data_IF_817099613057
#
_entry.id   IF_817099613057
#
_cell.length_a   1.000
_cell.length_b   1.000
_cell.length_c   1.000
_cell.angle_alpha   90.00
_cell.angle_beta   90.00
_cell.angle_gamma   90.00
#
_symmetry.space_group_name_H-M   'P 1'
#
loop_
_entity.id
_entity.type
_entity.pdbx_description
1 polymer ?
#
# COMPACT_ATOMS: atom_id res chain seq x y z
N UNK A 1 7.30 15.67 10.50
CA UNK A 1 5.98 15.65 9.34
C UNK A 1 6.62 15.45 8.14
N UNK A 2 6.34 14.27 7.24
CA UNK A 2 6.99 14.47 5.79
C UNK A 2 5.50 14.39 4.77
N UNK A 3 4.10 14.44 5.45
CA UNK A 3 3.16 14.72 4.40
C UNK A 3 2.06 15.58 5.28
N UNK A 4 1.27 16.34 4.93
CA UNK A 4 0.12 16.36 5.22
C UNK A 4 -1.02 15.82 4.69
N UNK A 5 -2.06 15.03 5.49
CA UNK A 5 -2.97 14.24 5.10
C UNK A 5 -4.36 14.17 5.96
N UNK A 6 -5.28 14.37 5.33
CA UNK A 6 -7.19 13.65 6.45
C UNK A 6 -7.87 13.11 5.45
N UNK A 7 -8.75 12.61 5.81
CA UNK A 7 -10.36 11.75 5.66
C UNK A 7 -11.44 12.30 6.27
N UNK A 8 -11.92 12.07 5.05
CA UNK A 8 -13.63 12.77 5.86
C UNK A 8 -14.35 11.26 5.51
N UNK A 9 -14.64 11.10 6.12
CA UNK A 9 -15.95 9.86 6.04
C UNK A 9 -17.47 10.03 6.00
N UNK A 10 -17.81 10.05 4.93
CA UNK A 10 -19.75 10.14 4.87
C UNK A 10 -20.07 8.17 5.27
N UNK A 11 -20.70 8.87 6.57
CA UNK A 11 -21.63 7.40 6.75
C UNK A 11 -22.14 6.82 6.55
N UNK A 12 -23.77 7.75 5.55
CA UNK A 12 -24.11 7.53 5.48
C UNK A 12 -24.39 6.83 4.01
N UNK A 13 -22.83 7.01 2.97
CA UNK A 13 -22.77 6.63 1.57
C UNK A 13 -21.46 5.38 2.28
N UNK A 14 -20.90 5.32 3.49
CA UNK A 14 -19.41 4.69 3.58
C UNK A 14 -18.40 4.68 2.46
N UNK A 15 -18.80 6.64 2.66
CA UNK A 15 -17.54 6.71 1.38
C UNK A 15 -16.46 7.76 2.25
N UNK A 16 -15.28 7.36 2.01
CA UNK A 16 -13.73 8.43 2.25
C UNK A 16 -13.63 8.94 1.05
N UNK A 17 -13.24 10.49 1.84
CA UNK A 17 -12.44 11.45 0.77
C UNK A 17 -11.47 11.47 1.45
N UNK A 18 -9.73 11.09 0.68
CA UNK A 18 -8.76 10.89 1.47
C UNK A 18 -7.96 11.66 0.66
N UNK A 19 -7.27 12.79 0.86
CA UNK A 19 -5.98 13.84 0.22
C UNK A 19 -4.73 13.81 1.32
N UNK A 20 -4.28 13.75 0.52
CA UNK A 20 -2.53 13.84 1.03
C UNK A 20 -1.67 14.62 -0.13
N UNK A 21 -0.78 15.29 0.62
CA UNK A 21 0.32 16.46 0.09
C UNK A 21 1.57 15.69 1.10
N UNK A 22 2.89 15.65 0.12
CA UNK A 22 4.19 14.79 0.48
C UNK A 22 4.44 16.67 0.61
N UNK A 23 5.51 17.14 1.74
CA UNK A 23 5.91 18.78 1.72
C UNK A 23 7.06 18.37 0.91
N UNK A 24 7.21 19.65 0.37
CA UNK A 24 8.43 19.85 -0.76
C UNK A 24 8.31 19.51 -1.89
N UNK A 25 7.02 19.29 -1.89
CA UNK A 25 6.44 19.01 -3.66
C UNK A 25 5.44 20.22 -4.09
N UNK A 26 5.31 20.69 -5.17
CA UNK A 26 4.47 21.43 -5.88
C UNK A 26 2.87 21.33 -5.29
N UNK A 27 1.94 21.83 -5.02
CA UNK A 27 0.71 21.98 -4.48
C UNK A 27 0.00 21.29 -5.83
N UNK A 28 0.20 21.49 -7.04
CA UNK A 28 -0.16 20.63 -7.81
C UNK A 28 -0.11 19.09 -7.87
N UNK A 29 0.89 18.74 -6.93
CA UNK A 29 1.16 17.06 -6.55
C UNK A 29 0.59 16.98 -5.44
N UNK A 30 -0.35 17.34 -4.87
CA UNK A 30 -1.27 16.89 -3.65
C UNK A 30 -2.40 15.71 -4.39
N UNK A 31 -2.74 14.82 -3.96
CA UNK A 31 -3.12 13.41 -3.97
C UNK A 31 -4.57 13.56 -3.39
N UNK A 32 -5.41 12.77 -4.09
CA UNK A 32 -7.12 12.75 -3.76
C UNK A 32 -7.35 11.65 -3.73
N UNK A 33 -8.13 10.82 -3.32
CA UNK A 33 -8.71 9.39 -3.76
C UNK A 33 -10.17 9.54 -3.04
N UNK A 34 -11.29 9.56 -3.95
CA UNK A 34 -12.66 9.05 -3.36
C UNK A 34 -13.09 7.07 -3.27
N UNK A 35 -13.30 7.04 -2.40
CA UNK A 35 -13.68 5.01 -2.50
C UNK A 35 -14.34 4.84 -1.13
N UNK A 36 -15.14 3.69 -1.82
CA UNK A 36 -16.16 3.40 -0.88
C UNK A 36 -16.20 1.44 -0.80
N UNK A 37 -16.73 1.13 0.01
CA UNK A 37 -16.79 -0.75 -0.04
C UNK A 37 -17.35 -1.09 -1.23
N UNK A 38 -17.34 -1.96 -1.68
CA UNK A 38 -17.93 -3.20 -2.20
C UNK A 38 -17.98 -3.90 -2.18
N UNK A 39 -19.28 -4.85 -1.72
CA UNK A 39 -19.57 -6.17 -1.03
C UNK A 39 -19.13 -6.60 0.62
N UNK A 40 -19.13 -7.81 0.69
CA UNK A 40 -18.95 -8.09 2.24
C UNK A 40 -17.32 -8.29 2.48
N UNK A 41 -16.91 -8.17 3.52
CA UNK A 41 -15.31 -7.94 3.95
C UNK A 41 -15.12 -9.52 4.03
N UNK A 42 -13.82 -9.54 3.68
CA UNK A 42 -13.27 -11.09 3.81
C UNK A 42 -11.58 -11.28 4.02
N UNK A 43 -11.37 -12.49 4.14
CA UNK A 43 -9.49 -12.00 4.49
C UNK A 43 -8.78 -12.57 3.11
N UNK A 44 -7.75 -12.51 3.28
CA UNK A 44 -7.50 -13.03 1.69
C UNK A 44 -6.60 -14.43 1.87
N UNK A 45 -6.93 -15.07 0.84
CA UNK A 45 -6.34 -16.54 0.31
C UNK A 45 -4.63 -16.59 0.51
N UNK A 46 -3.85 -17.29 1.22
CA UNK A 46 -2.83 -17.85 0.94
C UNK A 46 -2.61 -18.03 -0.34
N UNK A 47 -1.36 -17.11 -0.87
CA UNK A 47 -1.37 -17.03 -2.37
C UNK A 47 -1.71 -16.39 -3.10
N UNK A 48 -2.79 -16.05 -3.02
CA UNK A 48 -3.16 -15.00 -3.91
C UNK A 48 -2.81 -13.56 -3.81
N UNK A 49 -3.13 -12.70 -4.65
CA UNK A 49 -2.69 -11.57 -4.81
C UNK A 49 -3.09 -10.31 -4.04
N UNK A 50 -4.32 -10.78 -3.53
CA UNK A 50 -5.01 -9.44 -2.30
C UNK A 50 -3.97 -10.57 -1.31
N UNK A 51 -3.84 -11.21 -1.25
CA UNK A 51 -2.67 -11.75 0.44
C UNK A 51 -1.18 -11.12 0.03
N UNK A 52 -0.56 -11.50 -1.19
CA UNK A 52 0.80 -10.68 -1.61
C UNK A 52 0.82 -9.07 -0.77
N UNK A 53 -0.48 -8.74 -1.48
CA UNK A 53 -0.75 -7.44 -1.46
C UNK A 53 -1.48 -6.75 0.27
N UNK A 54 -1.70 -7.32 0.87
CA UNK A 54 -2.14 -6.84 1.96
C UNK A 54 -1.97 -7.44 3.76
N UNK A 55 -1.40 -8.66 3.46
CA UNK A 55 -1.00 -9.46 4.54
C UNK A 55 0.89 -9.22 4.36
N UNK A 56 0.96 -7.84 5.05
CA UNK A 56 2.73 -7.25 4.86
C UNK A 56 3.08 -7.16 6.92
N UNK A 57 3.43 -8.63 7.07
CA UNK A 57 4.11 -8.87 8.59
C UNK A 57 5.58 -8.18 8.85
N UNK A 58 6.17 -7.31 7.63
CA UNK A 58 7.17 -6.69 7.71
C UNK A 58 7.17 -5.26 6.91
N UNK A 59 7.77 -4.36 7.69
CA UNK A 59 8.36 -2.82 7.60
C UNK A 59 9.86 -3.03 7.12
N UNK A 60 9.69 -2.19 6.06
CA UNK A 60 11.56 -1.61 5.69
C UNK A 60 11.39 -0.37 5.94
N UNK A 61 12.66 0.11 6.11
CA UNK A 61 12.81 1.64 6.08
C UNK A 61 14.51 1.89 6.09
N UNK A 62 15.14 2.95 6.07
CA UNK A 62 15.94 3.15 5.59
C UNK A 62 16.61 4.49 6.98
N UNK A 63 17.36 4.46 7.35
CA UNK A 63 18.08 5.72 8.66
C UNK A 63 18.88 6.70 7.66
N UNK A 64 19.16 7.44 8.41
CA UNK A 64 19.81 8.58 7.73
C UNK A 64 21.25 8.47 7.35
N UNK A 65 22.03 7.33 7.20
CA UNK A 65 23.00 6.85 7.18
C UNK A 65 22.96 6.19 5.94
N UNK A 66 21.67 5.79 5.42
CA UNK A 66 21.43 5.24 4.12
C UNK A 66 21.11 3.60 4.52
N UNK A 67 21.39 2.97 5.99
CA UNK A 67 21.07 1.70 6.37
C UNK A 67 20.30 1.35 6.25
N UNK A 68 19.49 0.05 5.55
CA UNK A 68 18.13 -0.66 5.59
C UNK A 68 18.29 -1.14 7.38
N UNK A 69 16.60 -1.13 7.42
CA UNK A 69 16.27 -1.87 8.67
C UNK A 69 14.97 -2.40 8.23
N UNK A 70 14.68 -3.68 9.08
CA UNK A 70 13.77 -4.34 8.91
C UNK A 70 12.62 -4.71 10.63
N UNK A 71 11.81 -4.77 10.21
CA UNK A 71 10.70 -4.71 11.31
C UNK A 71 9.75 -5.52 10.95
N UNK A 72 9.37 -6.40 12.49
CA UNK A 72 8.23 -7.30 12.31
C UNK A 72 6.93 -6.44 12.92
N UNK A 73 5.80 -6.42 11.94
CA UNK A 73 4.33 -5.90 12.48
C UNK A 73 3.57 -7.39 12.35
N UNK A 74 3.15 -7.22 13.44
CA UNK A 74 1.75 -8.14 13.82
C UNK A 74 0.33 -7.55 14.17
N UNK A 75 -0.18 -8.15 13.04
CA UNK A 75 -1.45 -8.19 13.32
C UNK A 75 -2.90 -9.02 12.84
N UNK A 76 -4.32 -8.67 13.28
CA UNK A 76 -5.46 -10.32 12.61
C UNK A 76 -5.53 -10.03 11.30
N UNK A 77 -5.63 -11.07 10.73
CA UNK A 77 -5.33 -10.87 9.04
C UNK A 77 -6.42 -9.74 8.61
N UNK A 78 -6.62 -8.87 7.85
CA UNK A 78 -7.26 -8.26 7.28
C UNK A 78 -7.80 -8.62 6.54
N UNK A 79 -9.47 -7.75 7.14
CA UNK A 79 -10.49 -7.91 6.44
C UNK A 79 -10.74 -6.98 5.63
N UNK A 80 -10.98 -7.16 4.49
CA UNK A 80 -11.03 -6.12 3.29
C UNK A 80 -12.03 -6.31 2.40
N UNK A 81 -12.32 -5.31 1.69
CA UNK A 81 -13.90 -5.55 0.33
C UNK A 81 -13.16 -4.66 -0.99
N UNK A 82 -13.82 -5.27 -1.92
CA UNK A 82 -13.67 -4.79 -2.90
C UNK A 82 -13.91 -3.60 -3.03
N UNK A 83 -12.92 -1.95 -3.85
CA UNK A 83 -13.44 -0.82 -3.37
C UNK A 83 -14.32 -0.16 -4.73
N UNK A 84 -15.10 0.58 -4.63
CA UNK A 84 -15.41 1.32 -5.54
C UNK A 84 -14.74 2.46 -5.74
N UNK A 85 -14.45 3.36 -6.62
CA UNK A 85 -13.06 4.47 -6.97
C UNK A 85 -13.86 5.31 -7.44
N UNK A 86 -14.04 6.59 -7.08
CA UNK A 86 -14.73 7.26 -8.19
C UNK A 86 -13.55 8.09 -8.16
N UNK A 87 -12.81 8.75 -7.64
CA UNK A 87 -11.92 9.71 -7.67
C UNK A 87 -10.55 9.31 -7.14
N UNK A 88 -9.78 9.33 -8.29
CA UNK A 88 -7.83 8.64 -8.20
C UNK A 88 -6.67 9.42 -8.84
N UNK A 89 -5.53 9.58 -8.78
CA UNK A 89 -4.43 9.69 -9.40
C UNK A 89 -3.43 8.88 -8.80
N UNK A 90 -2.18 9.05 -9.73
CA UNK A 90 -1.14 8.67 -9.50
C UNK A 90 0.00 9.19 -9.16
N UNK A 91 -0.09 10.30 -8.87
CA UNK A 91 0.78 11.19 -8.13
C UNK A 91 2.20 10.78 -7.67
N UNK A 92 1.74 10.31 -6.58
CA UNK A 92 2.32 9.03 -6.07
C UNK A 92 3.38 8.28 -6.79
N UNK A 93 3.01 7.41 -7.63
CA UNK A 93 3.64 6.72 -8.60
C UNK A 93 5.27 7.83 -9.23
N UNK A 94 4.48 8.70 -9.53
CA UNK A 94 5.24 10.14 -10.59
C UNK A 94 6.37 10.48 -9.44
N UNK A 95 5.78 11.00 -7.68
CA UNK A 95 6.35 11.47 -6.95
C UNK A 95 7.84 10.34 -6.45
N UNK A 96 7.76 9.29 -6.77
CA UNK A 96 8.84 8.38 -6.90
C UNK A 96 9.64 7.48 -7.86
N UNK A 97 9.40 8.51 -8.58
CA UNK A 97 10.10 8.06 -9.97
C UNK A 97 10.10 6.91 -11.17
N UNK A 98 8.76 6.82 -11.03
CA UNK A 98 8.32 6.51 -12.14
C UNK A 98 7.04 6.74 -13.23
N UNK A 99 6.97 6.61 -14.45
CA UNK A 99 6.18 7.25 -15.06
C UNK A 99 4.74 7.59 -15.01
N UNK A 100 3.69 8.68 -15.67
CA UNK A 100 2.77 8.55 -15.03
C UNK A 100 1.56 6.80 -15.58
N UNK A 101 0.72 6.64 -15.08
CA UNK A 101 0.14 5.54 -15.49
C UNK A 101 -0.98 5.51 -16.97
N UNK A 102 -1.71 6.31 -16.46
CA UNK A 102 -2.77 7.18 -17.40
C UNK A 102 -3.82 6.23 -17.44
N UNK A 103 -4.09 5.16 -16.83
CA UNK A 103 -4.98 4.54 -16.69
C UNK A 103 -5.48 3.99 -15.07
N UNK A 104 -6.63 3.69 -14.75
CA UNK A 104 -7.07 3.13 -13.73
C UNK A 104 -6.08 2.27 -13.12
N UNK A 105 -6.24 1.75 -11.55
CA UNK A 105 -5.58 0.80 -11.05
C UNK A 105 -6.36 -0.49 -11.06
N UNK A 106 -5.04 -1.55 -11.67
CA UNK A 106 -5.93 -2.83 -11.70
C UNK A 106 -6.77 -3.74 -10.86
N UNK A 107 -6.18 -2.69 -9.15
CA UNK A 107 -6.71 -3.62 -8.26
C UNK A 107 -7.06 -2.67 -6.89
N UNK A 108 -7.84 -2.45 -6.28
CA UNK A 108 -8.27 -1.74 -5.19
C UNK A 108 -9.63 -2.41 -4.22
N UNK A 109 -8.85 -1.99 -3.71
CA UNK A 109 -9.79 -3.01 -1.62
C UNK A 109 -9.62 -1.79 -1.03
N UNK A 110 -10.56 -1.94 0.15
CA UNK A 110 -11.18 -0.81 1.43
C UNK A 110 -10.66 -2.07 2.50
N UNK A 111 -10.26 -1.62 3.38
CA UNK A 111 -9.94 -2.52 5.07
C UNK A 111 -10.65 -1.90 5.85
N UNK A 112 -11.45 -1.82 6.77
CA UNK A 112 -11.80 -1.14 8.04
C UNK A 112 -10.79 -0.87 9.12
N UNK A 113 -9.68 -1.32 9.07
CA UNK A 113 -8.69 -1.28 9.75
C UNK A 113 -8.33 -2.54 10.71
N UNK A 114 -7.13 -2.32 11.45
CA UNK A 114 -6.71 -3.25 12.48
C UNK A 114 -5.67 -2.82 13.43
N UNK A 115 -5.77 -3.12 14.38
CA UNK A 115 -5.01 -2.71 15.74
C UNK A 115 -3.14 -3.25 15.09
N UNK A 116 -2.75 -2.48 15.46
CA UNK A 116 -1.00 -3.41 14.70
C UNK A 116 -0.36 -2.65 15.95
N UNK A 117 0.45 -3.92 16.26
CA UNK A 117 1.92 -3.86 17.09
C UNK A 117 3.34 -4.01 16.11
N UNK A 118 4.01 -3.04 16.55
CA UNK A 118 5.45 -2.85 15.67
C UNK A 118 6.36 -3.19 16.35
N UNK A 119 7.24 -4.03 16.35
CA UNK A 119 8.23 -4.46 17.25
C UNK A 119 9.29 -3.41 16.85
N UNK A 120 10.69 -3.99 17.24
CA UNK A 120 11.69 -3.17 17.28
C UNK A 120 12.22 -2.97 15.78
N UNK A 121 12.68 -2.00 14.97
CA UNK A 121 13.78 -2.51 13.75
C UNK A 121 15.06 -2.89 14.32
N UNK A 122 15.49 -3.95 13.53
CA UNK A 122 17.13 -4.59 13.15
C UNK A 122 17.32 -4.43 12.02
N UNK A 123 18.79 -3.67 12.18
CA UNK A 123 19.53 -3.60 10.64
C UNK A 123 19.29 -4.98 9.81
N UNK A 124 19.39 -4.84 8.35
CA UNK A 124 19.53 -6.01 7.70
C UNK A 124 20.93 -6.34 7.24
N UNK A 125 21.85 -6.63 7.81
CA UNK A 125 22.54 -7.66 7.20
C UNK A 125 22.65 -7.75 6.00
N UNK A 126 23.03 -7.35 4.59
CA UNK A 126 23.50 -7.91 3.31
C UNK A 126 23.99 -9.34 3.54
N UNK A 127 23.81 -10.81 3.45
CA UNK A 127 24.47 -11.36 2.78
C UNK A 127 23.77 -11.48 1.71
N UNK A 128 24.93 -10.84 0.61
CA UNK A 128 24.82 -11.86 -0.66
C UNK A 128 24.32 -13.24 -0.73
N UNK A 129 23.47 -13.10 -0.98
CA UNK A 129 22.71 -14.74 -1.10
C UNK A 129 22.46 -14.79 -2.35
N UNK A 130 22.92 -15.66 -3.55
CA UNK A 130 22.92 -15.44 -5.20
C UNK A 130 21.39 -15.51 -5.51
N UNK A 131 21.10 -14.52 -6.02
CA UNK A 131 19.18 -14.34 -6.44
C UNK A 131 19.26 -15.72 -7.27
N UNK A 132 18.01 -16.79 -6.58
CA UNK A 132 17.77 -17.89 -7.77
C UNK A 132 17.24 -17.45 -8.79
N UNK A 133 17.47 -17.61 -9.59
CA UNK A 133 17.49 -17.60 -11.28
C UNK A 133 15.76 -18.18 -11.26
N UNK A 134 14.74 -16.84 -11.02
CA UNK A 134 13.16 -17.57 -11.51
C UNK A 134 12.81 -17.88 -12.71
N UNK A 135 12.90 -18.75 -13.08
CA UNK A 135 12.51 -19.70 -14.30
C UNK A 135 11.25 -19.73 -14.29
N UNK A 136 11.20 -18.63 -15.39
CA UNK A 136 9.59 -19.02 -15.56
C UNK A 136 9.30 -19.64 -16.68
N UNK A 137 8.43 -20.51 -15.88
CA UNK A 137 7.51 -21.63 -17.11
C UNK A 137 6.46 -20.91 -18.27
N UNK A 138 7.08 -21.46 -19.38
CA UNK A 138 6.06 -20.43 -20.14
C UNK A 138 4.37 -20.79 -19.70
N UNK A 139 3.66 -19.51 -20.26
CA UNK A 139 2.12 -19.34 -20.43
C UNK A 139 1.70 -20.38 -21.59
N UNK A 140 0.99 -21.77 -20.92
CA UNK A 140 0.58 -22.48 -22.23
C UNK A 140 -0.04 -21.28 -23.11
N UNK A 141 -0.16 -21.92 -24.37
CA UNK A 141 -1.10 -21.55 -25.40
C UNK A 141 -2.67 -21.13 -25.03
#
# INVERSE_FOLDING_TARGET
>A
RYARMSAVVDWQRDEVDFRSHRRGTPSDMASRFVYRPRGPYRTAEPGSLEFFLVERYLLFSVDRHGRLHSGRVWHEPYQFADADVSCWDDRLVVLNGFPELGRPPDHAVISPGVTVDVFNLERVEAEEQPVAEVQLLPVGD
#
